data_IF_251164744934
#
_entry.id   IF_251164744934
#
_cell.length_a   1.000
_cell.length_b   1.000
_cell.length_c   1.000
_cell.angle_alpha   90.00
_cell.angle_beta   90.00
_cell.angle_gamma   90.00
#
_symmetry.space_group_name_H-M   'P 1'
#
loop_
_entity.id
_entity.type
_entity.pdbx_description
1 polymer ?
#
# COMPACT_ATOMS: atom_id res chain seq x y z
N UNK A 1 40.47 13.91 -104.08
CA UNK A 1 39.24 14.85 -104.29
C UNK A 1 38.85 14.10 -103.46
N UNK A 2 38.35 14.93 -102.29
CA UNK A 2 37.15 15.92 -102.24
C UNK A 2 36.03 14.96 -101.87
N UNK A 3 35.34 14.97 -100.35
CA UNK A 3 35.64 15.85 -99.79
C UNK A 3 35.31 15.61 -97.98
N UNK A 4 35.56 16.08 -97.21
CA UNK A 4 34.99 16.60 -95.41
C UNK A 4 33.17 16.68 -95.36
N UNK A 5 32.89 16.15 -93.89
CA UNK A 5 32.01 16.74 -93.25
C UNK A 5 31.19 15.76 -92.45
N UNK A 6 31.88 16.18 -91.14
CA UNK A 6 31.88 16.05 -89.80
C UNK A 6 30.26 15.89 -89.41
N UNK A 7 30.36 15.93 -88.25
CA UNK A 7 29.40 16.11 -86.79
C UNK A 7 29.60 15.24 -85.62
N UNK A 8 30.80 15.23 -84.48
CA UNK A 8 30.01 14.70 -83.10
C UNK A 8 29.36 15.62 -82.65
N UNK A 9 28.11 15.16 -81.78
CA UNK A 9 28.30 15.50 -80.46
C UNK A 9 27.68 14.32 -79.42
N UNK A 10 28.06 13.58 -78.99
CA UNK A 10 27.75 13.94 -77.22
C UNK A 10 27.17 13.15 -76.36
N UNK A 11 27.37 12.27 -75.03
CA UNK A 11 26.73 11.19 -74.64
C UNK A 11 25.30 11.65 -73.98
N UNK A 12 24.50 10.74 -74.22
CA UNK A 12 22.80 10.53 -74.06
C UNK A 12 23.15 8.62 -72.75
N UNK A 13 23.08 8.62 -71.38
CA UNK A 13 22.77 7.88 -70.50
C UNK A 13 21.48 8.83 -69.77
N UNK A 14 20.20 7.69 -70.58
CA UNK A 14 19.26 7.80 -70.05
C UNK A 14 18.22 7.03 -69.48
N UNK A 15 17.58 6.46 -68.72
CA UNK A 15 17.38 5.89 -67.39
C UNK A 15 16.91 4.74 -67.28
N UNK A 16 17.08 4.09 -66.97
CA UNK A 16 16.60 3.10 -65.96
C UNK A 16 15.40 2.88 -65.68
N UNK A 17 14.35 3.48 -66.22
CA UNK A 17 12.97 3.12 -65.37
C UNK A 17 12.62 1.98 -64.28
N UNK A 18 13.13 2.31 -63.26
CA UNK A 18 12.63 1.49 -62.01
C UNK A 18 11.05 1.62 -62.19
N UNK A 19 10.92 0.41 -62.75
CA UNK A 19 8.91 -0.28 -62.77
C UNK A 19 8.96 -0.21 -61.16
N UNK A 20 8.53 0.17 -60.81
CA UNK A 20 7.63 0.20 -59.78
C UNK A 20 6.82 -0.90 -59.84
N UNK A 21 7.01 -2.61 -59.46
CA UNK A 21 6.72 -3.62 -59.50
C UNK A 21 5.47 -3.65 -59.02
N UNK A 22 4.31 -3.02 -59.91
CA UNK A 22 2.65 -3.84 -58.76
C UNK A 22 2.98 -4.74 -58.26
N UNK A 23 2.31 -4.73 -56.92
CA UNK A 23 2.82 -6.03 -55.97
C UNK A 23 1.70 -7.08 -56.51
N UNK A 24 2.29 -8.35 -56.93
CA UNK A 24 1.35 -9.23 -57.69
C UNK A 24 0.21 -9.60 -56.92
N UNK A 25 -0.93 -10.27 -57.58
CA UNK A 25 -1.97 -10.56 -56.45
C UNK A 25 -1.74 -11.84 -55.56
N UNK A 26 -0.83 -12.36 -55.98
CA UNK A 26 -0.27 -13.35 -54.89
C UNK A 26 0.08 -12.97 -53.34
N UNK A 27 1.16 -11.77 -53.77
CA UNK A 27 2.13 -10.57 -52.51
C UNK A 27 0.54 -10.50 -51.78
N UNK A 28 -0.37 -9.79 -52.51
CA UNK A 28 -1.56 -8.87 -51.74
C UNK A 28 -2.01 -10.08 -50.97
N UNK A 29 -2.35 -12.01 -51.36
CA UNK A 29 -3.38 -12.39 -50.83
C UNK A 29 -2.89 -13.23 -49.23
N UNK A 30 -0.76 -12.85 -49.40
CA UNK A 30 -0.44 -13.00 -48.46
C UNK A 30 0.04 -11.80 -47.69
N UNK A 31 0.01 -10.97 -47.74
CA UNK A 31 -0.04 -10.10 -46.80
C UNK A 31 -1.35 -9.76 -46.17
N UNK A 32 -1.98 -9.75 -46.99
CA UNK A 32 -4.06 -9.92 -46.37
C UNK A 32 -4.10 -11.20 -45.10
N UNK A 33 -3.67 -12.71 -45.62
CA UNK A 33 -3.59 -13.64 -44.93
C UNK A 33 -2.43 -13.15 -43.51
N UNK A 34 -1.37 -12.39 -43.16
CA UNK A 34 -0.28 -12.38 -41.95
C UNK A 34 -0.93 -11.38 -41.71
N UNK A 35 -1.75 -10.34 -41.80
CA UNK A 35 -2.19 -9.44 -41.66
C UNK A 35 -3.32 -10.06 -40.64
N UNK A 36 -4.66 -10.85 -41.45
CA UNK A 36 -5.31 -11.27 -40.66
C UNK A 36 -4.71 -12.32 -39.47
N UNK A 37 -3.92 -12.98 -39.77
CA UNK A 37 -3.00 -13.59 -38.37
C UNK A 37 -2.79 -12.97 -37.84
N UNK A 38 -1.61 -11.85 -37.78
CA UNK A 38 -1.77 -10.61 -36.84
C UNK A 38 -2.68 -10.22 -36.34
N UNK A 39 -3.81 -9.71 -36.21
CA UNK A 39 -4.85 -9.24 -35.76
C UNK A 39 -5.45 -10.13 -34.85
N UNK A 40 -5.54 -11.39 -35.37
CA UNK A 40 -5.77 -13.07 -34.57
C UNK A 40 -4.93 -13.18 -33.15
N UNK A 41 -3.63 -12.94 -33.45
CA UNK A 41 -2.53 -13.33 -32.39
C UNK A 41 -3.07 -12.53 -31.26
N UNK A 42 -2.66 -11.15 -31.83
CA UNK A 42 -3.02 -10.13 -30.78
C UNK A 42 -4.91 -10.05 -30.27
N UNK A 43 -5.92 -10.28 -30.87
CA UNK A 43 -6.87 -10.75 -30.31
C UNK A 43 -7.14 -11.78 -29.27
N UNK A 44 -6.50 -12.86 -29.38
CA UNK A 44 -6.09 -14.20 -28.75
C UNK A 44 -5.56 -14.01 -27.49
N UNK A 45 -4.27 -13.20 -27.86
CA UNK A 45 -3.62 -12.87 -26.59
C UNK A 45 -4.32 -12.21 -25.46
N UNK A 46 -5.30 -10.90 -25.94
CA UNK A 46 -5.92 -10.00 -25.42
C UNK A 46 -7.24 -10.82 -23.94
N UNK A 47 -7.90 -12.02 -24.62
CA UNK A 47 -8.60 -12.83 -24.32
C UNK A 47 -8.13 -13.61 -23.28
N UNK A 48 -6.90 -14.63 -23.49
CA UNK A 48 -6.87 -15.22 -22.84
C UNK A 48 -6.17 -14.06 -21.49
N UNK A 49 -5.51 -13.05 -21.57
CA UNK A 49 -4.94 -12.38 -20.36
C UNK A 49 -5.88 -11.49 -19.54
N UNK A 50 -7.24 -11.84 -19.93
CA UNK A 50 -8.34 -10.95 -19.36
C UNK A 50 -8.83 -12.14 -18.67
N UNK A 51 -9.01 -13.14 -18.67
CA UNK A 51 -9.98 -14.52 -17.74
C UNK A 51 -9.11 -14.50 -16.26
N UNK A 52 -7.55 -14.29 -16.31
CA UNK A 52 -6.70 -14.87 -15.35
C UNK A 52 -6.97 -13.56 -14.17
N UNK A 53 -7.07 -12.28 -14.30
CA UNK A 53 -7.01 -11.53 -12.96
C UNK A 53 -8.30 -11.57 -12.17
N UNK A 54 -9.62 -11.77 -13.33
CA UNK A 54 -10.57 -12.03 -12.49
C UNK A 54 -10.63 -12.63 -11.14
N UNK A 55 -10.46 -14.29 -11.36
CA UNK A 55 -10.13 -15.03 -10.56
C UNK A 55 -8.85 -15.08 -8.99
N UNK A 56 -8.22 -13.97 -9.63
CA UNK A 56 -7.49 -13.92 -8.74
C UNK A 56 -7.96 -12.51 -7.71
N UNK A 57 -8.95 -12.14 -8.56
CA UNK A 57 -9.77 -10.68 -7.31
C UNK A 57 -10.23 -11.19 -6.63
N UNK A 58 -11.36 -12.48 -7.02
CA UNK A 58 -12.13 -13.55 -6.37
C UNK A 58 -11.83 -14.18 -5.18
N UNK A 59 -10.46 -14.71 -5.63
CA UNK A 59 -9.87 -15.79 -4.37
C UNK A 59 -9.79 -14.37 -3.25
N UNK A 60 -8.93 -13.32 -3.56
CA UNK A 60 -8.34 -12.22 -2.50
C UNK A 60 -9.23 -11.97 -1.51
N UNK A 61 -10.58 -11.61 -2.64
CA UNK A 61 -11.83 -10.79 -1.57
C UNK A 61 -12.23 -12.31 -0.99
N UNK A 62 -12.61 -13.20 -1.10
CA UNK A 62 -12.96 -14.68 -0.56
C UNK A 62 -12.48 -14.49 0.68
N UNK A 63 -10.84 -14.60 0.42
CA UNK A 63 -9.85 -14.92 2.04
C UNK A 63 -10.04 -13.18 2.56
N UNK A 64 -10.31 -12.54 2.31
CA UNK A 64 -10.55 -11.24 3.21
C UNK A 64 -12.16 -11.11 3.91
N UNK A 65 -12.95 -11.35 3.07
CA UNK A 65 -14.36 -11.66 3.61
C UNK A 65 -14.21 -12.97 5.17
N UNK A 66 -13.22 -14.38 4.46
CA UNK A 66 -13.31 -15.50 5.54
C UNK A 66 -12.26 -15.12 7.11
N UNK A 67 -11.12 -13.72 6.59
CA UNK A 67 -10.73 -13.34 7.94
C UNK A 67 -11.41 -12.46 8.61
N UNK A 68 -12.09 -11.72 7.74
CA UNK A 68 -12.98 -10.94 8.87
C UNK A 68 -14.17 -11.15 9.16
N UNK A 69 -14.61 -12.68 8.87
CA UNK A 69 -15.57 -13.19 10.13
C UNK A 69 -15.23 -13.88 11.12
N UNK A 70 -13.83 -14.49 10.85
CA UNK A 70 -12.93 -15.03 12.05
C UNK A 70 -12.88 -13.95 12.61
N UNK A 71 -12.41 -12.86 12.95
CA UNK A 71 -12.19 -11.38 13.11
C UNK A 71 -13.74 -11.14 14.22
N UNK A 72 -14.95 -11.46 13.50
CA UNK A 72 -15.95 -10.70 14.19
C UNK A 72 -16.48 -11.69 15.07
N UNK A 73 -16.20 -13.28 14.69
CA UNK A 73 -16.54 -14.09 15.70
C UNK A 73 -15.83 -13.74 17.10
N UNK A 74 -14.64 -13.91 17.07
CA UNK A 74 -13.86 -13.46 18.24
C UNK A 74 -14.08 -12.26 18.76
N UNK A 75 -14.35 -10.96 18.47
CA UNK A 75 -14.76 -9.92 18.81
C UNK A 75 -16.20 -9.77 19.33
N UNK A 76 -17.07 -10.92 18.80
CA UNK A 76 -17.91 -11.07 19.90
C UNK A 76 -18.32 -11.66 20.70
N UNK A 77 -17.39 -12.54 20.42
CA UNK A 77 -17.22 -14.09 22.21
C UNK A 77 -16.26 -12.69 22.83
N UNK A 78 -15.60 -12.30 22.67
CA UNK A 78 -14.98 -10.94 23.57
C UNK A 78 -15.92 -9.88 24.01
N UNK A 79 -16.84 -9.52 23.31
CA UNK A 79 -17.95 -8.40 23.66
C UNK A 79 -18.82 -9.27 25.00
N UNK A 80 -19.15 -10.46 24.43
CA UNK A 80 -20.14 -11.21 25.52
C UNK A 80 -19.70 -12.16 26.48
N UNK A 81 -18.22 -12.24 27.12
CA UNK A 81 -17.39 -12.72 27.85
C UNK A 81 -17.02 -10.88 29.08
N UNK A 82 -16.91 -10.20 28.37
CA UNK A 82 -16.97 -8.81 29.03
C UNK A 82 -18.14 -8.42 29.74
N UNK A 83 -19.49 -8.43 28.54
CA UNK A 83 -20.70 -8.13 29.19
C UNK A 83 -21.38 -9.23 30.20
N UNK A 84 -20.62 -10.37 30.54
CA UNK A 84 -21.03 -11.72 31.58
C UNK A 84 -20.97 -11.29 32.74
N UNK A 85 -21.83 -11.61 33.66
CA UNK A 85 -21.31 -11.79 35.32
C UNK A 85 -20.03 -12.17 35.46
N UNK A 86 -19.47 -13.26 34.89
CA UNK A 86 -18.22 -14.14 35.15
C UNK A 86 -16.99 -12.75 35.33
N UNK A 87 -17.23 -12.00 33.71
CA UNK A 87 -16.02 -11.00 33.93
C UNK A 87 -15.86 -10.03 35.31
N UNK A 88 -17.26 -9.38 35.30
CA UNK A 88 -17.92 -8.45 36.67
C UNK A 88 -16.68 -9.38 37.73
N UNK A 89 -17.28 -10.87 38.02
CA UNK A 89 -16.80 -11.52 39.14
C UNK A 89 -15.19 -11.47 39.38
N UNK A 90 -14.10 -11.81 37.88
CA UNK A 90 -13.53 -11.57 38.19
C UNK A 90 -12.75 -9.65 38.45
N UNK A 91 -13.37 -9.25 37.57
CA UNK A 91 -13.16 -8.06 38.15
C UNK A 91 -13.37 -7.54 39.37
N UNK A 92 -14.29 -8.05 39.81
CA UNK A 92 -14.27 -8.14 41.53
C UNK A 92 -13.54 -8.30 42.70
N UNK A 93 -12.83 -9.65 42.08
CA UNK A 93 -11.46 -9.91 42.65
C UNK A 93 -10.39 -9.48 42.78
N UNK A 94 -9.91 -9.03 41.07
CA UNK A 94 -8.84 -9.05 40.48
C UNK A 94 -8.45 -7.49 41.01
N UNK A 95 -8.98 -6.59 40.05
CA UNK A 95 -9.40 -5.14 40.73
C UNK A 95 -9.91 -4.30 41.72
N UNK A 96 -10.83 -4.99 41.99
CA UNK A 96 -11.86 -4.52 42.20
C UNK A 96 -11.14 -5.02 44.12
N UNK A 97 -10.82 -5.80 44.50
CA UNK A 97 -10.30 -7.01 45.86
C UNK A 97 -11.58 -7.04 46.51
N UNK A 98 -12.32 -6.98 45.99
CA UNK A 98 -13.95 -7.32 46.65
C UNK A 98 -13.82 -8.83 47.02
N UNK A 99 -14.32 -9.37 47.96
CA UNK A 99 -14.76 -10.68 48.57
C UNK A 99 -16.07 -11.26 48.74
N UNK A 100 -16.67 -12.55 48.75
CA UNK A 100 -17.61 -13.13 49.06
C UNK A 100 -18.24 -12.95 50.48
N UNK A 101 -19.51 -12.62 50.78
CA UNK A 101 -19.79 -13.31 51.94
C UNK A 101 -18.78 -14.79 52.90
N UNK A 102 -17.60 -14.17 53.72
CA UNK A 102 -17.36 -16.00 54.32
C UNK A 102 -15.76 -16.07 53.63
N UNK A 103 -15.07 -15.33 53.01
CA UNK A 103 -14.40 -15.31 52.10
C UNK A 103 -12.93 -14.14 52.58
N UNK A 104 -12.07 -14.16 52.55
CA UNK A 104 -10.77 -13.79 53.37
C UNK A 104 -9.79 -13.29 52.53
N UNK A 105 -9.35 -12.34 52.10
CA UNK A 105 -8.33 -11.54 51.26
C UNK A 105 -7.24 -11.73 51.79
N UNK A 106 -6.16 -12.31 51.59
CA UNK A 106 -5.06 -12.58 51.65
C UNK A 106 -3.88 -11.72 50.78
N UNK A 107 -3.31 -10.87 51.27
CA UNK A 107 -2.19 -10.34 50.76
C UNK A 107 -1.17 -10.07 50.88
N UNK A 108 -0.13 -11.29 50.16
CA UNK A 108 1.48 -12.11 50.64
C UNK A 108 2.17 -10.53 50.62
N UNK A 109 2.35 -10.06 51.92
CA UNK A 109 3.62 -9.48 52.62
C UNK A 109 4.97 -10.19 51.78
N UNK A 110 5.50 -9.33 51.30
CA UNK A 110 6.86 -10.19 51.04
C UNK A 110 8.02 -9.92 52.44
N UNK A 111 8.21 -10.69 52.71
CA UNK A 111 9.12 -10.89 54.40
C UNK A 111 10.41 -10.31 53.96
N UNK A 112 10.79 -9.26 55.01
CA UNK A 112 12.64 -8.57 54.75
C UNK A 112 12.62 -8.21 53.81
N UNK A 113 12.03 -6.68 53.33
CA UNK A 113 13.46 -5.17 53.47
C UNK A 113 12.79 -4.46 54.79
N UNK A 114 13.78 -4.48 56.02
CA UNK A 114 13.79 -3.87 57.33
C UNK A 114 13.95 -2.25 56.43
N UNK A 115 12.37 -2.10 56.44
CA UNK A 115 12.16 -0.90 56.22
C UNK A 115 12.74 0.08 57.23
N UNK A 116 13.66 0.46 57.92
CA UNK A 116 14.04 1.70 58.15
C UNK A 116 13.74 2.85 58.24
N UNK A 117 12.51 2.92 58.64
CA UNK A 117 11.63 4.46 58.37
C UNK A 117 12.22 5.27 58.81
N UNK A 118 13.70 5.44 58.27
CA UNK A 118 13.76 7.08 57.70
C UNK A 118 12.88 7.87 56.68
N UNK A 119 12.43 8.29 57.01
CA UNK A 119 11.29 8.75 55.77
C UNK A 119 12.24 9.85 54.71
N UNK A 120 12.31 9.50 54.04
CA UNK A 120 13.63 10.59 53.22
C UNK A 120 12.86 12.08 53.32
N UNK A 121 13.34 13.21 54.06
CA UNK A 121 12.89 14.11 53.63
C UNK A 121 12.85 14.41 52.33
N UNK A 122 11.76 14.07 51.64
CA UNK A 122 11.74 14.29 50.06
C UNK A 122 11.31 15.80 50.34
N UNK A 123 12.27 16.23 49.58
CA UNK A 123 11.96 17.93 49.59
C UNK A 123 11.02 17.66 48.35
N UNK A 124 9.78 18.24 48.56
CA UNK A 124 8.99 18.29 47.45
C UNK A 124 9.38 19.02 46.61
N UNK A 125 10.40 19.06 45.42
CA UNK A 125 10.62 19.82 44.49
C UNK A 125 9.04 19.80 43.65
N UNK A 126 8.74 20.97 43.75
CA UNK A 126 7.55 21.78 43.00
C UNK A 126 8.38 21.52 41.57
N UNK A 127 7.70 20.50 40.79
CA UNK A 127 8.08 20.17 39.49
C UNK A 127 6.95 21.21 38.71
N UNK A 128 7.25 22.23 38.26
CA UNK A 128 6.65 22.95 37.42
C UNK A 128 6.20 22.13 36.32
N UNK A 129 4.80 21.92 36.68
CA UNK A 129 3.96 20.90 35.16
C UNK A 129 2.97 22.14 34.59
N UNK A 130 3.77 23.50 34.82
CA UNK A 130 3.37 24.71 33.54
C UNK A 130 3.79 24.22 32.42
N UNK A 131 3.11 23.52 31.22
CA UNK A 131 3.89 23.66 29.92
C UNK A 131 4.84 24.57 29.77
N UNK A 132 5.88 24.85 28.92
CA UNK A 132 6.21 26.36 28.16
C UNK A 132 5.09 27.02 27.76
N UNK A 133 5.00 28.36 28.59
CA UNK A 133 3.64 29.26 27.60
C UNK A 133 4.62 29.64 26.12
N UNK A 134 4.49 28.86 25.01
CA UNK A 134 4.63 29.14 23.61
C UNK A 134 3.30 29.87 23.34
N UNK A 135 3.74 31.06 22.93
CA UNK A 135 2.70 31.65 21.80
C UNK A 135 1.79 30.92 20.95
N UNK A 136 1.00 30.85 21.12
CA UNK A 136 -0.34 30.10 20.10
C UNK A 136 0.07 29.88 18.18
N UNK A 137 0.39 30.88 18.18
CA UNK A 137 0.66 30.98 16.80
C UNK A 137 2.19 30.49 16.18
N UNK A 138 3.24 30.15 17.39
CA UNK A 138 4.53 29.58 17.21
C UNK A 138 4.21 28.12 17.29
N UNK A 139 3.57 27.34 18.13
CA UNK A 139 2.97 25.72 17.71
C UNK A 139 2.18 25.68 16.52
N UNK A 140 1.14 26.44 16.21
CA UNK A 140 0.48 26.37 14.74
C UNK A 140 1.57 26.32 13.10
N UNK A 141 2.65 27.34 13.55
CA UNK A 141 3.87 27.44 12.21
C UNK A 141 4.42 26.22 12.39
N UNK A 142 5.28 25.65 13.80
CA UNK A 142 5.32 24.48 13.78
C UNK A 142 4.95 23.16 13.16
N UNK A 143 3.40 22.83 13.44
CA UNK A 143 2.48 21.95 12.97
C UNK A 143 2.53 22.18 11.55
N UNK A 144 2.76 23.47 10.60
CA UNK A 144 2.28 23.40 9.38
C UNK A 144 4.14 22.98 8.74
N UNK A 145 4.74 24.06 9.31
CA UNK A 145 6.42 23.89 8.65
C UNK A 145 7.19 23.09 9.06
N UNK A 146 7.25 22.33 9.87
CA UNK A 146 8.43 21.74 10.66
C UNK A 146 9.47 22.09 10.45
N UNK A 147 9.47 23.51 11.28
CA UNK A 147 10.20 24.39 11.16
C UNK A 147 10.38 25.33 12.24
N UNK A 148 11.29 25.88 13.07
CA UNK A 148 11.39 26.93 14.01
C UNK A 148 10.95 28.38 13.77
N UNK A 149 10.01 28.84 13.97
CA UNK A 149 9.03 30.01 14.00
C UNK A 149 10.24 31.40 14.05
N UNK A 150 10.36 31.89 12.63
CA UNK A 150 11.53 32.76 12.50
C UNK A 150 10.99 33.97 14.10
N UNK A 151 12.53 34.81 14.35
CA UNK A 151 12.31 35.42 15.68
C UNK A 151 11.89 36.90 15.14
N UNK A 152 10.86 37.39 16.17
CA UNK A 152 10.45 38.98 15.25
C UNK A 152 10.91 40.08 15.81
#
# INVERSE_FOLDING_TARGET
MSSQTAATPKPEKSPQRKRGGQPSSIQIMFAAILAIALILAINFSSRIAATQPLQQTYDEVRAEIDRLRAEQSSLIQERDYVRSDAYVEAWARDEGKMVRPGEVLVIPVPSAVDVDTTLPDTAFVEVETSPPQSDPWVVWWELFFDTPAPDL
#
